data_IF_410300033971
#
_entry.id   IF_410300033971
#
_cell.length_a   1.000
_cell.length_b   1.000
_cell.length_c   1.000
_cell.angle_alpha   90.00
_cell.angle_beta   90.00
_cell.angle_gamma   90.00
#
_symmetry.space_group_name_H-M   'P 1'
#
loop_
_entity.id
_entity.type
_entity.pdbx_description
1 polymer ?
#
# COMPACT_ATOMS: atom_id res chain seq x y z
N UNK A 1 -19.23 -25.31 -15.05
CA UNK A 1 -18.62 -25.41 -13.69
C UNK A 1 -17.69 -25.50 -13.44
N UNK A 2 -16.88 -26.47 -13.69
CA UNK A 2 -15.41 -27.02 -13.58
C UNK A 2 -14.31 -25.95 -13.42
N UNK A 3 -14.70 -25.08 -14.69
CA UNK A 3 -13.91 -24.07 -15.05
C UNK A 3 -14.23 -22.44 -14.14
N UNK A 4 -15.51 -22.91 -13.63
CA UNK A 4 -15.47 -21.12 -13.02
C UNK A 4 -14.87 -21.79 -11.31
N UNK A 5 -14.91 -23.15 -10.83
CA UNK A 5 -14.28 -23.47 -9.82
C UNK A 5 -12.05 -23.05 -10.23
N UNK A 6 -12.15 -23.66 -11.26
CA UNK A 6 -10.70 -23.52 -11.58
C UNK A 6 -10.43 -21.67 -11.82
N UNK A 7 -11.44 -20.97 -11.94
CA UNK A 7 -10.81 -19.28 -11.98
C UNK A 7 -10.85 -18.94 -10.96
N UNK A 8 -12.06 -18.97 -9.63
CA UNK A 8 -11.69 -19.12 -8.41
C UNK A 8 -10.26 -19.80 -7.64
N UNK A 9 -9.94 -20.84 -7.81
CA UNK A 9 -8.87 -21.29 -7.45
C UNK A 9 -7.30 -20.28 -7.82
N UNK A 10 -7.74 -19.86 -9.21
CA UNK A 10 -6.30 -19.23 -9.88
C UNK A 10 -5.92 -17.87 -9.08
N UNK A 11 -7.52 -17.71 -8.52
CA UNK A 11 -7.43 -15.93 -7.99
C UNK A 11 -6.91 -16.10 -6.63
N UNK A 12 -7.10 -17.70 -5.54
CA UNK A 12 -6.40 -17.92 -4.45
C UNK A 12 -5.00 -18.07 -4.49
N UNK A 13 -4.41 -18.90 -5.54
CA UNK A 13 -3.49 -18.93 -5.86
C UNK A 13 -2.47 -17.51 -5.90
N UNK A 14 -2.98 -16.33 -6.53
CA UNK A 14 -2.35 -15.32 -6.14
C UNK A 14 -2.20 -14.79 -4.98
N UNK A 15 -3.17 -15.17 -4.07
CA UNK A 15 -3.21 -14.13 -2.11
C UNK A 15 -2.09 -14.80 -1.77
N UNK A 16 -1.56 -16.03 -2.25
CA UNK A 16 -0.76 -16.90 -1.09
C UNK A 16 0.98 -16.27 -1.93
N UNK A 17 1.03 -15.29 -2.86
CA UNK A 17 2.28 -14.53 -3.72
C UNK A 17 2.20 -13.35 -2.93
N UNK A 18 2.75 -13.16 -1.76
CA UNK A 18 3.28 -11.59 -1.32
C UNK A 18 2.32 -10.68 -0.97
N UNK A 19 2.24 -9.85 0.50
CA UNK A 19 2.04 -8.82 0.74
C UNK A 19 3.41 -7.73 -0.32
N UNK A 20 3.79 -7.62 -1.59
CA UNK A 20 4.73 -7.45 -1.73
C UNK A 20 5.63 -5.78 -1.53
N UNK A 21 4.53 -5.26 -0.40
CA UNK A 21 5.15 -4.17 0.43
C UNK A 21 5.46 -4.31 1.43
N UNK A 22 4.76 -5.74 2.04
CA UNK A 22 5.59 -5.45 3.40
C UNK A 22 6.93 -6.02 3.58
N UNK A 23 7.30 -6.79 2.46
CA UNK A 23 8.91 -7.08 2.35
C UNK A 23 9.74 -6.14 1.53
N UNK A 24 9.07 -4.85 1.56
CA UNK A 24 10.13 -3.84 0.75
C UNK A 24 10.59 -3.19 1.99
N UNK A 25 11.93 -3.00 1.64
CA UNK A 25 12.70 -2.58 2.83
C UNK A 25 11.88 -0.60 3.40
N UNK A 26 12.16 -0.21 4.07
CA UNK A 26 11.68 1.02 4.93
C UNK A 26 11.90 2.31 3.55
N UNK A 27 13.37 2.36 2.76
CA UNK A 27 13.87 3.55 1.83
C UNK A 27 12.76 3.28 1.09
N UNK A 28 12.63 2.08 0.38
CA UNK A 28 12.16 1.67 -1.06
C UNK A 28 10.77 2.17 -0.77
N UNK A 29 9.67 1.66 -0.25
CA UNK A 29 8.47 1.88 0.61
C UNK A 29 8.58 3.39 0.69
N UNK A 30 9.09 4.08 1.54
CA UNK A 30 8.63 5.52 1.82
C UNK A 30 9.51 6.21 0.60
N UNK A 31 10.15 6.08 -0.47
CA UNK A 31 10.60 6.66 -1.60
C UNK A 31 8.76 6.75 -2.47
N UNK A 32 8.78 5.75 -2.77
CA UNK A 32 7.42 4.99 -3.32
C UNK A 32 6.41 6.09 -3.08
N UNK A 33 6.18 6.29 -1.58
CA UNK A 33 5.31 7.02 -0.68
C UNK A 33 5.44 8.57 -1.47
N UNK A 34 6.62 9.07 -1.84
CA UNK A 34 6.65 10.48 -1.92
C UNK A 34 6.30 10.76 -3.67
N UNK A 35 6.30 9.59 -4.11
CA UNK A 35 5.60 10.04 -5.64
C UNK A 35 3.97 9.76 -5.78
N UNK A 36 3.26 9.36 -4.60
CA UNK A 36 2.04 8.82 -5.02
C UNK A 36 1.02 10.12 -3.86
N UNK A 37 1.76 11.03 -3.20
CA UNK A 37 1.49 12.26 -2.79
C UNK A 37 1.21 13.38 -3.24
N UNK A 38 -0.27 13.88 -4.01
CA UNK A 38 -0.59 14.42 -4.88
C UNK A 38 0.00 16.24 -4.60
N UNK A 39 0.09 16.71 -5.74
CA UNK A 39 0.06 18.76 -5.71
C UNK A 39 -0.66 19.16 -4.97
N UNK A 40 -1.63 19.23 -4.83
CA UNK A 40 -2.59 19.97 -4.02
C UNK A 40 -2.77 18.70 -2.73
N UNK A 41 -2.23 19.49 -1.84
CA UNK A 41 -2.76 19.05 -0.28
C UNK A 41 -4.09 18.66 0.13
N UNK A 42 -4.60 17.49 0.48
CA UNK A 42 -5.95 17.38 0.71
C UNK A 42 -6.09 16.67 2.50
N UNK A 43 -7.15 17.17 2.88
CA UNK A 43 -6.97 16.73 4.74
C UNK A 43 -7.71 15.25 4.60
N UNK A 44 -8.40 14.83 3.16
CA UNK A 44 -9.34 13.61 3.65
C UNK A 44 -8.38 12.58 3.64
N UNK A 45 -9.17 11.77 4.26
CA UNK A 45 -8.52 10.48 5.12
C UNK A 45 -8.40 9.52 3.74
N UNK A 46 -9.14 9.61 2.84
CA UNK A 46 -8.97 8.78 1.49
C UNK A 46 -7.94 9.46 0.25
N UNK A 47 -7.17 10.44 0.74
CA UNK A 47 -6.10 11.27 -0.10
C UNK A 47 -4.79 11.17 1.41
N UNK A 48 -3.67 10.88 0.30
CA UNK A 48 -1.56 10.76 0.59
C UNK A 48 -1.75 12.07 1.22
N UNK A 49 -0.99 11.79 2.01
CA UNK A 49 -0.41 10.93 2.92
C UNK A 49 -1.20 10.67 3.93
N UNK A 50 -2.16 11.38 4.42
CA UNK A 50 -3.23 10.62 5.33
C UNK A 50 -3.61 9.52 5.38
N UNK A 51 -4.12 8.87 3.98
CA UNK A 51 -4.55 7.54 3.69
C UNK A 51 -3.30 6.50 3.90
N UNK A 52 -2.39 6.37 4.50
CA UNK A 52 -1.28 5.75 4.49
C UNK A 52 -1.37 5.46 6.09
N UNK A 53 -2.03 6.30 6.83
CA UNK A 53 -1.94 6.11 8.31
C UNK A 53 -3.02 4.84 8.78
N UNK A 54 -4.00 4.85 7.74
CA UNK A 54 -5.00 3.76 7.93
C UNK A 54 -5.14 2.14 7.67
N UNK A 55 -3.93 2.01 6.27
CA UNK A 55 -3.63 1.27 5.85
C UNK A 55 -3.50 -0.18 6.79
N UNK A 56 -2.17 -0.23 7.32
CA UNK A 56 -1.53 -0.71 8.52
C UNK A 56 -0.41 -0.55 9.15
N UNK A 57 0.01 -1.13 9.80
CA UNK A 57 1.18 -0.69 11.50
C UNK A 57 2.26 -0.31 10.38
N UNK A 58 2.91 -1.31 9.43
CA UNK A 58 4.09 -0.37 9.05
C UNK A 58 3.67 0.70 7.67
N UNK A 59 2.72 0.80 7.60
CA UNK A 59 2.69 2.02 6.51
C UNK A 59 2.71 3.50 7.15
N UNK A 60 1.80 3.40 8.12
CA UNK A 60 1.38 3.90 9.14
C UNK A 60 3.19 4.65 9.94
N UNK A 61 4.10 3.95 10.24
CA UNK A 61 5.20 3.72 11.30
C UNK A 61 6.10 4.45 9.58
N UNK A 62 6.05 4.14 8.30
CA UNK A 62 6.85 4.73 7.50
C UNK A 62 6.25 5.70 7.17
N UNK A 63 4.90 6.73 7.09
CA UNK A 63 4.41 7.69 6.86
C UNK A 63 4.54 8.50 7.60
N UNK A 64 4.48 8.59 9.28
CA UNK A 64 5.15 9.36 10.16
C UNK A 64 6.42 9.26 10.24
N UNK A 65 7.04 8.57 10.14
CA UNK A 65 8.66 8.78 9.80
C UNK A 65 9.65 9.10 8.43
N UNK A 66 8.61 9.85 7.50
CA UNK A 66 9.17 10.14 6.28
C UNK A 66 8.50 12.07 6.43
N UNK A 67 9.24 13.01 7.02
CA UNK A 67 9.01 13.82 6.78
C UNK A 67 8.61 14.85 5.27
N UNK A 68 9.45 14.54 4.09
CA UNK A 68 8.83 14.92 2.47
C UNK A 68 7.44 14.51 2.13
N UNK A 69 6.88 13.62 3.22
CA UNK A 69 5.35 13.58 2.23
C UNK A 69 4.50 14.25 2.74
N UNK A 70 5.01 15.37 4.11
CA UNK A 70 3.65 16.35 4.61
C UNK A 70 4.16 17.78 4.10
#
# INVERSE_FOLDING_TARGET
>A
RQALLDQINAVEIQAELLDPIADLPFEISSHIFTYCVPKQISLSPRHPPILFLSICTSWRHIALATPALW
#
